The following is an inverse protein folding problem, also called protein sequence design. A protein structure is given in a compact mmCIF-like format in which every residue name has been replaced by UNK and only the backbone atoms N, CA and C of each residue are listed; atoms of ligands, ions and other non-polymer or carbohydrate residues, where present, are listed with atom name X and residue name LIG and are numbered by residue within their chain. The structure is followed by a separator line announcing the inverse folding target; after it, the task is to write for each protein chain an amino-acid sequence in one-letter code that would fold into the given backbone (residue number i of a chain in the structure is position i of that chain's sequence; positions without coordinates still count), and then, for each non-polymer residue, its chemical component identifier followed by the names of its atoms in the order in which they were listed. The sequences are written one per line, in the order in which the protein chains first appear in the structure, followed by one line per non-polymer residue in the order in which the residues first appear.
data_IF_748869494733
#
_entry.id   IF_748869494733
#
_cell.length_a   1.000
_cell.length_b   1.000
_cell.length_c   1.000
_cell.angle_alpha   90.00
_cell.angle_beta   90.00
_cell.angle_gamma   90.00
#
_symmetry.space_group_name_H-M   'P 1'
#
loop_
_entity.id
_entity.type
_entity.pdbx_description
1 polymer ?
#
# COMPACT_ATOMS: atom_id res chain seq x y z
N UNK A 1 9.84 -25.25 -0.86
CA UNK A 1 9.17 -24.62 0.14
C UNK A 1 7.95 -24.74 1.02
N UNK A 2 6.67 -23.61 0.85
CA UNK A 2 5.97 -24.26 1.13
C UNK A 2 5.27 -25.73 0.88
N UNK A 3 5.53 -26.78 0.13
CA UNK A 3 5.50 -27.92 0.09
C UNK A 3 6.07 -28.57 1.56
N UNK A 4 7.33 -28.50 1.99
CA UNK A 4 7.99 -29.07 2.98
C UNK A 4 7.70 -28.94 4.30
N UNK A 5 7.31 -27.23 4.75
CA UNK A 5 6.85 -26.96 5.92
C UNK A 5 5.10 -26.66 6.36
N UNK A 6 4.13 -27.07 5.49
CA UNK A 6 2.70 -26.75 5.48
C UNK A 6 2.28 -25.62 5.43
N UNK A 7 3.07 -24.88 4.71
CA UNK A 7 2.89 -22.95 4.82
C UNK A 7 4.24 -22.48 5.01
N UNK A 8 3.72 -21.13 5.40
CA UNK A 8 5.03 -19.88 5.77
C UNK A 8 4.93 -19.70 7.42
N UNK A 9 4.20 -19.98 8.53
CA UNK A 9 3.41 -19.11 9.51
C UNK A 9 3.43 -20.29 10.55
N UNK A 10 3.75 -20.17 11.90
CA UNK A 10 3.46 -20.65 12.51
C UNK A 10 2.73 -19.83 13.77
N UNK A 11 2.32 -20.55 14.99
CA UNK A 11 1.92 -19.42 16.00
C UNK A 11 2.76 -20.14 17.32
N UNK A 12 3.53 -19.31 18.09
CA UNK A 12 4.17 -19.45 19.25
C UNK A 12 3.94 -19.08 20.31
N UNK A 13 3.87 -19.55 21.76
CA UNK A 13 3.26 -18.62 22.84
C UNK A 13 4.58 -18.17 23.37
N UNK A 14 4.01 -16.47 23.90
CA UNK A 14 4.93 -15.61 24.34
C UNK A 14 5.40 -16.32 25.84
N UNK A 15 4.80 -17.29 26.17
CA UNK A 15 4.45 -17.44 27.87
C UNK A 15 4.90 -18.73 28.06
N UNK A 16 6.26 -19.65 28.59
CA UNK A 16 6.15 -21.18 28.52
C UNK A 16 5.47 -21.49 30.04
N UNK A 17 4.91 -22.37 29.91
CA UNK A 17 4.32 -23.12 30.52
C UNK A 17 4.63 -24.58 31.08
N UNK A 18 5.64 -24.32 32.20
CA UNK A 18 6.06 -25.39 32.44
C UNK A 18 5.67 -25.72 33.83
N UNK A 19 5.10 -25.25 35.03
CA UNK A 19 4.46 -25.82 36.19
C UNK A 19 3.02 -25.26 36.00
N UNK A 20 2.05 -26.11 37.10
CA UNK A 20 0.72 -25.72 37.18
C UNK A 20 0.62 -24.21 37.65
N UNK A 21 1.44 -23.79 38.19
CA UNK A 21 1.49 -22.48 38.67
C UNK A 21 1.31 -21.44 37.06
N UNK A 22 2.40 -21.56 36.14
CA UNK A 22 2.11 -21.26 34.92
C UNK A 22 1.43 -20.99 34.29
N UNK A 23 0.31 -22.14 34.13
CA UNK A 23 -1.10 -22.78 34.11
C UNK A 23 -2.04 -21.83 34.46
N UNK A 24 -1.57 -21.96 35.62
CA UNK A 24 -2.78 -21.29 36.35
C UNK A 24 -3.40 -20.01 35.96
N UNK A 25 -1.78 -18.92 36.05
CA UNK A 25 -1.74 -17.82 35.39
C UNK A 25 -2.51 -17.22 34.37
N UNK A 26 -1.55 -18.31 32.88
CA UNK A 26 -1.81 -18.09 31.87
C UNK A 26 -3.63 -18.45 31.40
N UNK A 27 -3.97 -19.45 32.19
CA UNK A 27 -5.70 -20.06 31.97
C UNK A 27 -5.86 -19.83 33.19
N UNK A 28 -7.61 -20.75 33.90
CA UNK A 28 -7.88 -20.29 34.90
C UNK A 28 -7.25 -21.17 35.56
N UNK A 29 -7.36 -20.28 37.12
CA UNK A 29 -8.82 -18.98 37.18
C UNK A 29 -7.77 -17.80 36.71
N UNK A 30 -6.40 -17.66 36.64
CA UNK A 30 -5.75 -16.16 36.45
C UNK A 30 -6.35 -15.26 35.23
N UNK A 31 -6.39 -16.44 34.25
CA UNK A 31 -7.27 -15.25 32.89
C UNK A 31 -8.30 -14.58 33.33
N UNK A 32 -9.11 -14.98 34.27
CA UNK A 32 -10.60 -14.26 34.84
C UNK A 32 -10.28 -12.51 35.62
N UNK A 33 -8.70 -12.03 35.81
CA UNK A 33 -8.66 -11.24 36.05
C UNK A 33 -8.15 -9.61 35.16
N UNK A 34 -7.62 -10.27 33.87
CA UNK A 34 -7.47 -9.22 32.76
C UNK A 34 -9.03 -9.60 31.76
N UNK A 35 -9.91 -10.43 31.94
CA UNK A 35 -11.05 -10.16 31.12
C UNK A 35 -12.04 -8.86 32.17
N UNK A 36 -11.81 -9.33 33.75
CA UNK A 36 -12.29 -8.15 34.49
C UNK A 36 -12.19 -6.97 34.66
N UNK A 37 -10.42 -6.40 34.03
CA UNK A 37 -10.15 -5.44 33.95
C UNK A 37 -10.83 -4.68 32.39
N UNK A 38 -10.62 -5.82 31.48
CA UNK A 38 -10.84 -5.01 30.13
C UNK A 38 -12.92 -4.85 30.38
N UNK A 39 -13.44 -5.36 30.74
CA UNK A 39 -15.09 -5.14 31.10
C UNK A 39 -15.17 -3.90 31.92
N UNK A 40 -14.34 -3.66 32.48
CA UNK A 40 -14.79 -3.01 33.11
C UNK A 40 -13.70 -0.83 32.29
N UNK A 41 -12.84 -1.62 31.84
CA UNK A 41 -12.28 -0.50 30.92
C UNK A 41 -12.27 -1.07 29.75
N UNK A 42 -12.61 -1.16 28.17
CA UNK A 42 -12.44 -1.77 27.31
C UNK A 42 -11.20 -1.30 26.65
N UNK A 43 -10.85 -0.37 26.45
CA UNK A 43 -9.46 0.19 26.40
C UNK A 43 -8.10 -0.99 26.72
N UNK A 44 -7.99 -1.36 27.84
CA UNK A 44 -7.07 -2.38 28.66
C UNK A 44 -6.82 -3.27 27.86
N UNK A 45 -7.52 -3.84 26.54
CA UNK A 45 -7.48 -4.64 25.47
C UNK A 45 -6.02 -4.83 24.84
N UNK A 46 -5.61 -3.26 24.65
CA UNK A 46 -4.11 -3.17 24.16
C UNK A 46 -3.15 -3.43 24.89
N UNK A 47 -3.31 -3.18 26.40
CA UNK A 47 -2.40 -3.65 27.26
C UNK A 47 -2.60 -5.19 27.50
N UNK A 48 -3.78 -5.88 28.14
CA UNK A 48 -3.03 -7.37 28.32
C UNK A 48 -3.35 -8.82 27.26
N UNK A 49 -3.73 -8.08 25.71
CA UNK A 49 -3.77 -8.52 24.78
C UNK A 49 -3.23 -8.56 23.96
N UNK A 50 -2.92 -9.41 22.57
CA UNK A 50 -2.15 -9.20 21.32
C UNK A 50 -2.64 -8.22 20.51
N UNK A 51 -3.64 -8.03 21.09
CA UNK A 51 -4.17 -6.93 19.50
C UNK A 51 -3.34 -5.60 19.65
N UNK A 52 -2.92 -5.16 20.65
CA UNK A 52 -1.36 -4.43 21.11
C UNK A 52 -0.77 -4.19 19.59
N UNK A 53 -0.07 -5.39 18.93
CA UNK A 53 0.92 -5.78 17.98
C UNK A 53 0.18 -6.52 16.61
N UNK A 54 -0.93 -7.00 16.38
CA UNK A 54 -1.86 -8.06 15.69
C UNK A 54 -2.44 -7.09 14.26
N UNK A 55 -2.18 -7.55 13.29
CA UNK A 55 -2.59 -7.14 12.44
C UNK A 55 -3.54 -8.45 11.47
N UNK A 56 -4.92 -8.06 11.00
CA UNK A 56 -5.13 -8.80 10.00
C UNK A 56 -4.82 -8.71 8.48
N UNK A 57 -4.37 -9.27 7.77
CA UNK A 57 -4.03 -9.26 6.31
C UNK A 57 -5.44 -10.47 5.61
N UNK A 58 -6.26 -9.37 5.06
CA UNK A 58 -7.65 -9.62 4.57
C UNK A 58 -7.89 -9.84 3.24
N UNK A 59 -8.06 -10.71 2.64
CA UNK A 59 -8.32 -10.40 1.44
C UNK A 59 -9.90 -11.48 0.59
N UNK A 60 -10.09 -11.23 -0.24
CA UNK A 60 -10.97 -12.43 -0.80
C UNK A 60 -10.47 -13.21 -2.25
N UNK A 61 -9.24 -12.90 -2.47
CA UNK A 61 -8.83 -13.38 -3.80
C UNK A 61 -9.08 -12.97 -4.95
N UNK A 62 -9.98 -11.97 -4.99
CA UNK A 62 -10.55 -11.16 -6.11
C UNK A 62 -9.37 -10.96 -7.65
N UNK A 63 -8.53 -10.24 -6.90
CA UNK A 63 -7.50 -9.62 -7.61
C UNK A 63 -5.56 -9.76 -7.20
N UNK A 64 -5.36 -11.13 -7.03
CA UNK A 64 -4.64 -11.87 -6.15
C UNK A 64 -3.22 -11.65 -7.51
N UNK A 65 -2.03 -10.25 -7.11
CA UNK A 65 -1.08 -10.11 -8.31
C UNK A 65 -1.89 -10.40 -9.25
N UNK A 66 -0.70 -10.42 -10.72
CA UNK A 66 -1.22 -10.45 -11.86
C UNK A 66 -2.19 -11.52 -12.25
N UNK A 67 -2.29 -12.89 -11.41
CA UNK A 67 -3.20 -13.77 -11.36
C UNK A 67 -5.06 -13.82 -11.49
N UNK A 68 -5.04 -12.55 -11.17
CA UNK A 68 -6.36 -11.96 -11.11
C UNK A 68 -7.38 -12.59 -9.93
N UNK A 69 -8.77 -13.28 -10.62
CA UNK A 69 -9.46 -13.79 -9.23
C UNK A 69 -9.17 -15.36 -9.72
N UNK A 70 -8.73 -15.56 -8.30
CA UNK A 70 -8.04 -17.15 -8.39
C UNK A 70 -8.63 -17.53 -6.77
N UNK A 71 -9.86 -16.95 -5.81
CA UNK A 71 -10.62 -17.02 -4.78
C UNK A 71 -9.79 -17.49 -3.72
N UNK A 72 -10.49 -17.16 -2.55
CA UNK A 72 -9.90 -17.40 -0.90
C UNK A 72 -8.32 -18.45 -0.64
N UNK A 73 -8.73 -19.38 -1.26
CA UNK A 73 -7.97 -20.49 -0.83
C UNK A 73 -6.48 -20.48 -1.64
N UNK A 74 -6.24 -20.14 -2.65
CA UNK A 74 -5.21 -19.83 -3.77
C UNK A 74 -4.92 -18.25 -3.34
N UNK A 75 -5.45 -17.82 -2.72
CA UNK A 75 -4.99 -16.46 -2.56
C UNK A 75 -4.13 -16.82 -0.73
N UNK A 76 -4.48 -17.62 0.18
CA UNK A 76 -3.59 -17.65 1.23
C UNK A 76 -2.10 -18.19 1.21
N UNK A 77 -1.66 -18.61 0.38
CA UNK A 77 0.06 -18.50 0.27
C UNK A 77 0.64 -16.76 0.46
N UNK A 78 0.19 -15.95 -0.50
CA UNK A 78 0.34 -14.58 -0.75
C UNK A 78 -0.02 -14.02 0.38
N UNK A 79 -1.24 -14.05 1.30
CA UNK A 79 -1.35 -13.99 2.45
C UNK A 79 -0.63 -13.86 3.77
N UNK A 80 0.00 -15.30 3.65
CA UNK A 80 1.05 -16.07 4.42
C UNK A 80 2.43 -15.37 4.44
N UNK A 81 3.00 -15.27 3.20
CA UNK A 81 3.97 -14.09 2.53
C UNK A 81 3.75 -12.59 3.31
N UNK A 82 3.06 -11.88 3.16
CA UNK A 82 2.68 -10.65 3.84
C UNK A 82 2.64 -10.65 5.18
N UNK A 83 2.19 -11.60 5.93
CA UNK A 83 2.23 -11.67 7.44
C UNK A 83 3.18 -12.28 7.88
N UNK A 84 4.88 -12.66 7.22
CA UNK A 84 5.89 -12.78 7.69
C UNK A 84 6.37 -11.24 6.89
N UNK A 85 6.16 -10.76 6.41
CA UNK A 85 6.77 -9.58 5.93
C UNK A 85 6.76 -8.34 7.25
N UNK A 86 5.50 -8.69 7.37
CA UNK A 86 5.10 -8.05 8.83
C UNK A 86 5.80 -8.08 9.90
N UNK A 87 6.33 -9.80 9.97
CA UNK A 87 6.88 -10.07 11.33
C UNK A 87 8.48 -9.65 11.15
N UNK A 88 9.09 -10.03 10.21
CA UNK A 88 10.13 -10.47 9.86
C UNK A 88 11.00 -8.62 9.82
N UNK A 89 9.87 -7.78 9.43
CA UNK A 89 10.55 -6.50 8.71
C UNK A 89 9.83 -5.27 10.17
N UNK A 90 8.80 -5.68 10.78
CA UNK A 90 8.36 -5.16 12.15
C UNK A 90 8.01 -5.80 13.31
N UNK A 91 8.18 -6.86 13.37
CA UNK A 91 8.16 -7.30 14.50
C UNK A 91 6.55 -7.54 14.69
N UNK A 92 5.53 -7.39 14.11
CA UNK A 92 4.13 -7.42 13.89
C UNK A 92 3.80 -8.83 14.00
N UNK A 93 2.46 -8.98 14.88
CA UNK A 93 2.15 -10.48 14.35
C UNK A 93 0.76 -10.59 13.37
N UNK A 94 1.47 -10.65 12.32
CA UNK A 94 0.05 -10.40 11.15
C UNK A 94 -0.61 -12.23 11.00
N UNK A 95 -2.00 -12.28 10.92
CA UNK A 95 -2.56 -13.35 10.64
C UNK A 95 -3.84 -13.26 9.03
N UNK A 96 -3.29 -13.96 8.07
CA UNK A 96 -3.77 -14.28 6.97
C UNK A 96 -5.70 -14.65 7.30
N UNK A 97 -6.46 -13.71 6.73
CA UNK A 97 -7.67 -14.01 6.24
C UNK A 97 -8.34 -13.98 5.02
N UNK A 98 -8.39 -14.84 4.06
CA UNK A 98 -9.17 -15.79 2.92
C UNK A 98 -10.38 -15.57 3.20
N UNK A 99 -11.60 -14.36 2.87
CA UNK A 99 -12.87 -14.65 3.27
C UNK A 99 -13.16 -15.44 1.92
N UNK A 100 -14.29 -16.38 1.81
CA UNK A 100 -14.96 -17.49 1.15
C UNK A 100 -16.14 -16.57 0.72
N UNK A 101 -15.98 -14.55 0.06
CA UNK A 101 -16.98 -13.82 -0.03
C UNK A 101 -17.04 -13.15 -1.04
N UNK A 102 -17.47 -12.97 -1.83
CA UNK A 102 -17.07 -11.72 -2.61
C UNK A 102 -18.32 -10.23 -2.73
N UNK A 103 -19.28 -10.68 -1.87
CA UNK A 103 -19.78 -9.47 -1.38
C UNK A 103 -19.90 -8.31 -0.65
N UNK A 104 -19.88 -7.14 -1.00
CA UNK A 104 -19.09 -6.24 -0.44
C UNK A 104 -19.95 -6.18 1.22
N UNK A 105 -20.79 -6.25 1.14
CA UNK A 105 -21.18 -5.91 2.55
C UNK A 105 -21.30 -7.32 3.23
N UNK A 106 -21.09 -8.16 2.99
CA UNK A 106 -20.75 -9.67 3.65
C UNK A 106 -18.92 -9.27 3.81
N UNK A 107 -18.30 -8.64 3.36
CA UNK A 107 -16.61 -8.62 3.46
C UNK A 107 -16.75 -7.63 4.96
N UNK A 108 -17.24 -6.24 4.46
CA UNK A 108 -17.18 -5.72 5.61
C UNK A 108 -17.68 -5.81 6.88
N UNK A 109 -19.20 -6.55 6.65
CA UNK A 109 -19.54 -7.04 7.86
C UNK A 109 -18.37 -8.33 8.72
N UNK A 110 -17.62 -9.21 7.81
CA UNK A 110 -17.03 -10.49 8.08
C UNK A 110 -15.72 -9.51 9.20
N UNK A 111 -15.13 -8.57 8.50
CA UNK A 111 -14.12 -8.02 9.15
C UNK A 111 -14.38 -6.47 10.46
N UNK A 112 -15.82 -6.36 10.50
CA UNK A 112 -16.02 -5.85 11.20
C UNK A 112 -16.07 -6.83 12.88
N UNK A 113 -16.56 -7.79 12.81
CA UNK A 113 -17.15 -9.01 13.36
C UNK A 113 -15.42 -9.27 13.89
N UNK A 114 -14.87 -9.75 13.22
CA UNK A 114 -13.12 -10.15 13.45
C UNK A 114 -12.65 -8.63 14.15
N UNK A 115 -12.78 -7.65 14.21
CA UNK A 115 -12.12 -6.48 14.32
C UNK A 115 -11.70 -6.68 15.90
N UNK A 116 -12.07 -6.89 17.03
CA UNK A 116 -11.86 -6.75 18.26
C UNK A 116 -10.91 -7.88 18.71
N UNK A 117 -10.06 -8.32 17.60
CA UNK A 117 -8.88 -9.41 18.08
C UNK A 117 -7.81 -8.71 17.25
N UNK A 118 -7.68 -7.76 16.65
CA UNK A 118 -7.23 -6.82 15.77
C UNK A 118 -6.38 -5.25 15.85
N UNK A 119 -5.44 -5.07 15.98
CA UNK A 119 -5.00 -3.89 16.05
C UNK A 119 -4.91 -2.95 15.04
N UNK A 120 -5.42 -3.18 14.13
CA UNK A 120 -5.29 -3.10 12.56
C UNK A 120 -5.53 -3.82 11.43
N UNK A 121 -6.31 -3.48 10.18
CA UNK A 121 -6.76 -4.18 9.31
C UNK A 121 -5.27 -4.13 7.71
N UNK A 122 -5.11 -4.76 6.96
CA UNK A 122 -4.43 -4.68 6.02
C UNK A 122 -5.27 -5.36 5.22
N UNK A 123 -6.09 -4.73 4.23
CA UNK A 123 -7.00 -5.07 3.06
C UNK A 123 -6.03 -5.56 1.91
N UNK A 124 -6.00 -7.04 1.29
CA UNK A 124 -5.32 -6.83 -0.13
C UNK A 124 -6.00 -7.93 -1.11
N UNK A 125 -5.65 -7.76 -2.35
CA UNK A 125 -5.69 -8.44 -3.44
C UNK A 125 -7.62 -8.06 -3.97
N UNK A 126 -7.97 -7.36 -3.34
CA UNK A 126 -9.29 -7.16 -3.74
C UNK A 126 -9.72 -6.27 -4.53
N UNK A 127 -10.69 -6.81 -5.90
CA UNK A 127 -10.48 -6.25 -7.20
C UNK A 127 -11.23 -4.80 -6.73
N UNK A 128 -11.03 -4.05 -7.70
CA UNK A 128 -11.51 -2.71 -8.25
C UNK A 128 -13.13 -2.85 -9.11
N UNK A 129 -13.99 -2.24 -9.01
CA UNK A 129 -13.97 -1.03 -7.91
C UNK A 129 -14.77 -1.86 -6.39
N UNK A 130 -14.98 -2.64 -5.98
CA UNK A 130 -15.31 -2.84 -4.80
C UNK A 130 -14.61 -2.48 -3.31
N UNK A 131 -13.18 -2.72 -3.73
CA UNK A 131 -12.27 -1.95 -2.83
C UNK A 131 -12.39 -0.59 -1.95
N UNK A 132 -12.93 0.19 -3.48
CA UNK A 132 -12.56 1.37 -2.44
C UNK A 132 -14.13 1.63 -2.13
N UNK A 133 -15.16 0.59 -1.84
CA UNK A 133 -16.45 1.34 -1.25
C UNK A 133 -15.84 0.36 0.41
N UNK A 134 -15.34 -1.20 -0.06
CA UNK A 134 -15.01 -2.08 1.79
C UNK A 134 -14.16 -0.68 2.40
N UNK A 135 -12.81 -0.12 1.72
CA UNK A 135 -12.06 0.60 2.07
C UNK A 135 -12.98 1.44 3.13
N UNK A 136 -13.63 2.41 2.43
CA UNK A 136 -14.67 3.19 3.07
C UNK A 136 -15.39 3.13 3.90
N UNK A 137 -15.98 2.25 3.80
CA UNK A 137 -16.67 1.96 4.57
C UNK A 137 -15.94 1.52 6.26
N UNK A 138 -14.96 0.68 6.16
CA UNK A 138 -14.39 0.10 6.93
C UNK A 138 -13.32 0.89 7.86
N UNK A 139 -13.03 2.18 6.99
CA UNK A 139 -12.52 3.26 7.55
C UNK A 139 -13.17 3.87 8.80
N UNK A 140 -14.25 4.23 7.70
CA UNK A 140 -15.47 5.09 9.02
C UNK A 140 -16.01 4.26 9.82
N UNK A 141 -16.50 2.89 9.86
CA UNK A 141 -16.95 2.30 11.17
C UNK A 141 -16.05 1.44 11.83
N UNK A 142 -15.16 1.38 11.69
CA UNK A 142 -14.10 0.98 12.57
C UNK A 142 -12.53 1.66 13.32
N UNK A 143 -12.63 1.61 14.87
CA UNK A 143 -11.97 2.22 15.20
C UNK A 143 -10.64 2.37 15.71
N UNK A 144 -10.12 1.49 14.13
CA UNK A 144 -8.94 0.38 14.17
C UNK A 144 -8.37 1.17 12.78
N UNK A 145 -7.06 1.19 12.47
CA UNK A 145 -6.12 1.86 11.43
C UNK A 145 -6.96 0.32 10.27
N UNK A 146 -7.45 0.91 9.20
CA UNK A 146 -7.29 -0.04 8.21
C UNK A 146 -6.85 0.58 6.86
N UNK A 147 -6.06 -0.13 6.35
CA UNK A 147 -5.19 0.68 4.80
C UNK A 147 -5.33 -0.93 4.01
N UNK A 148 -5.71 -0.57 2.53
CA UNK A 148 -5.56 -1.09 1.55
C UNK A 148 -4.64 -1.02 0.79
N UNK A 149 -3.48 -1.71 1.03
CA UNK A 149 -2.04 -2.05 0.65
C UNK A 149 -2.08 -1.88 -0.79
N UNK A 150 -2.39 -2.46 -1.57
CA UNK A 150 -2.27 -2.23 -3.58
C UNK A 150 -3.15 -0.96 -3.80
N UNK A 151 -3.46 -0.23 -2.86
CA UNK A 151 -4.04 1.49 -2.85
C UNK A 151 -2.88 2.04 -2.22
N UNK A 152 -2.90 2.20 -1.40
CA UNK A 152 -2.06 3.02 -0.24
C UNK A 152 -0.96 2.97 -0.36
N UNK A 153 -0.33 1.51 0.13
CA UNK A 153 1.66 1.13 -0.07
C UNK A 153 1.93 1.33 -1.19
N UNK A 154 1.18 1.11 -2.46
CA UNK A 154 1.45 1.61 -3.92
C UNK A 154 1.87 2.89 -4.11
N UNK A 155 0.85 3.57 -3.73
CA UNK A 155 1.33 5.34 -3.84
C UNK A 155 2.32 5.83 -2.95
N UNK A 156 2.42 5.34 -1.56
CA UNK A 156 3.38 5.78 -0.79
C UNK A 156 4.91 5.27 -1.39
N UNK A 157 5.09 4.44 -1.70
CA UNK A 157 6.36 3.79 -2.56
C UNK A 157 6.75 4.08 -4.19
N UNK A 158 5.07 4.77 -4.64
CA UNK A 158 5.61 5.36 -5.67
C UNK A 158 5.80 6.71 -5.82
N UNK A 159 5.55 7.76 -4.52
CA UNK A 159 5.71 8.94 -3.88
C UNK A 159 7.19 8.91 -3.75
N UNK A 160 7.40 8.50 -3.14
CA UNK A 160 8.78 8.27 -2.54
C UNK A 160 9.82 8.28 -3.02
N UNK A 161 9.70 7.22 -4.42
CA UNK A 161 10.50 7.09 -5.48
C UNK A 161 10.51 8.15 -6.43
N UNK A 162 9.35 8.67 -6.76
CA UNK A 162 9.22 9.73 -7.67
C UNK A 162 9.90 11.69 -6.69
N UNK A 163 9.75 11.84 -5.34
CA UNK A 163 10.67 12.89 -4.76
C UNK A 163 12.46 13.04 -5.11
N UNK A 164 12.62 11.42 -5.43
CA UNK A 164 14.12 11.54 -5.21
C UNK A 164 14.55 11.47 -6.80
N UNK A 165 13.20 10.68 -7.91
CA UNK A 165 13.45 11.42 -9.26
C UNK A 165 13.87 12.72 -9.68
N UNK A 166 12.69 13.34 -8.80
CA UNK A 166 12.54 14.60 -8.87
C UNK A 166 13.65 15.75 -8.78
N UNK A 167 14.62 15.65 -7.53
CA UNK A 167 15.79 15.59 -7.43
C UNK A 167 16.62 15.31 -8.45
N UNK A 168 17.07 14.62 -9.26
CA UNK A 168 17.75 14.18 -10.24
C UNK A 168 17.68 14.56 -11.41
N UNK A 169 16.13 14.73 -12.18
CA UNK A 169 15.85 15.77 -13.24
C UNK A 169 15.84 16.58 -12.62
N UNK A 170 15.74 17.42 -11.92
CA UNK A 170 15.43 19.16 -11.48
C UNK A 170 13.97 19.60 -12.08
N UNK A 171 13.18 18.74 -11.55
CA UNK A 171 11.96 19.27 -12.36
C UNK A 171 10.81 19.63 -11.34
N UNK A 172 9.97 20.06 -11.06
CA UNK A 172 8.70 20.20 -10.17
C UNK A 172 7.58 19.57 -10.02
N UNK A 173 7.01 18.97 -9.20
CA UNK A 173 5.56 17.96 -9.65
C UNK A 173 4.27 18.76 -10.13
N UNK A 174 4.34 19.94 -9.42
CA UNK A 174 3.18 20.80 -10.22
C UNK A 174 3.26 21.05 -11.94
N UNK A 175 4.68 20.66 -12.45
CA UNK A 175 4.57 21.05 -13.32
C UNK A 175 4.67 20.10 -14.32
N UNK A 176 4.96 18.71 -13.91
CA UNK A 176 4.88 17.29 -15.01
C UNK A 176 3.43 17.27 -15.67
N UNK A 177 4.28 16.94 -16.96
CA UNK A 177 2.87 16.23 -17.47
C UNK A 177 2.72 14.94 -17.29
N UNK A 178 2.00 13.95 -16.45
CA UNK A 178 1.75 12.60 -15.97
C UNK A 178 0.89 11.85 -17.09
N UNK A 179 1.28 10.53 -17.06
CA UNK A 179 0.70 9.63 -17.79
C UNK A 179 0.64 8.54 -16.69
N UNK A 180 -0.60 7.93 -16.32
CA UNK A 180 -0.80 7.05 -15.51
C UNK A 180 -1.70 5.73 -15.95
N UNK A 181 -1.44 4.69 -16.33
CA UNK A 181 -2.03 3.59 -16.97
C UNK A 181 -2.45 2.38 -16.06
N UNK A 182 -3.60 2.33 -15.67
CA UNK A 182 -4.84 1.42 -14.84
C UNK A 182 -5.36 2.29 -14.21
N UNK A 183 -6.67 2.16 -14.11
CA UNK A 183 -7.71 2.90 -13.31
C UNK A 183 -7.68 1.45 -12.19
N UNK A 184 -7.05 0.95 -12.02
CA UNK A 184 -7.93 -0.33 -10.20
C UNK A 184 -7.27 0.55 -9.07
N UNK A 185 -7.13 -0.30 -8.31
CA UNK A 185 -6.99 0.45 -7.00
C UNK A 185 -5.38 0.69 -6.90
N UNK A 186 -4.92 0.51 -7.42
CA UNK A 186 -3.30 1.38 -7.78
C UNK A 186 -3.66 2.81 -8.18
N UNK A 187 -3.83 2.24 -9.86
CA UNK A 187 -3.55 4.25 -10.30
C UNK A 187 -4.71 5.39 -9.89
N UNK A 188 -5.84 4.79 -9.14
CA UNK A 188 -6.75 5.37 -8.59
C UNK A 188 -5.95 6.75 -7.40
N UNK A 189 -5.28 5.22 -6.39
CA UNK A 189 -4.53 6.07 -5.12
C UNK A 189 -3.38 6.65 -5.48
N UNK A 190 -2.77 6.09 -6.42
CA UNK A 190 -1.23 7.17 -6.79
C UNK A 190 -2.12 8.39 -7.53
N UNK A 191 -3.36 8.33 -8.52
CA UNK A 191 -3.48 9.61 -8.71
C UNK A 191 -4.25 10.51 -7.75
N UNK A 192 -4.84 10.02 -6.74
CA UNK A 192 -5.06 11.11 -5.99
C UNK A 192 -4.41 11.50 -4.97
N UNK A 193 -3.03 10.30 -4.44
CA UNK A 193 -1.66 10.57 -3.89
C UNK A 193 -1.46 12.05 -4.47
N UNK A 194 -0.82 11.87 -5.62
CA UNK A 194 0.02 13.31 -6.50
C UNK A 194 -1.21 14.49 -6.43
N UNK A 195 -2.37 14.35 -6.63
CA UNK A 195 -2.99 15.42 -6.38
C UNK A 195 -3.18 16.53 -5.36
N UNK A 196 -2.85 15.61 -4.23
CA UNK A 196 -2.81 15.83 -2.75
C UNK A 196 -1.62 16.43 -2.50
N UNK A 197 -0.44 15.88 -3.45
CA UNK A 197 1.09 16.33 -2.89
C UNK A 197 0.96 17.10 -3.84
N UNK A 198 0.58 17.87 -4.63
CA UNK A 198 0.41 19.34 -5.68
C UNK A 198 0.86 19.31 -6.71
N UNK A 199 0.56 17.85 -7.20
CA UNK A 199 0.54 17.64 -9.15
C UNK A 199 -0.85 18.29 -9.53
N UNK A 200 -0.50 19.29 -10.59
CA UNK A 200 -1.71 19.67 -11.65
C UNK A 200 -2.94 18.47 -11.95
N UNK A 201 -3.53 18.35 -11.65
CA UNK A 201 -5.03 17.64 -12.02
C UNK A 201 -5.23 17.74 -13.55
N UNK A 202 -4.87 18.78 -13.92
CA UNK A 202 -4.91 18.96 -15.68
C UNK A 202 -3.89 18.75 -16.20
N UNK A 203 -2.78 18.68 -15.87
CA UNK A 203 -1.52 17.95 -16.48
C UNK A 203 -1.34 16.31 -16.37
N UNK A 204 -2.47 15.15 -15.78
CA UNK A 204 -2.36 14.58 -15.74
C UNK A 204 -3.22 13.88 -17.01
N UNK A 205 -2.71 12.13 -17.62
CA UNK A 205 -3.71 11.89 -18.57
C UNK A 205 -3.83 10.40 -17.66
N UNK A 206 -5.11 9.78 -18.17
CA UNK A 206 -4.84 8.39 -17.22
C UNK A 206 -5.48 7.80 -18.27
N UNK A 207 -5.24 6.24 -18.23
CA UNK A 207 -5.59 5.49 -19.36
C UNK A 207 -5.65 4.08 -18.73
N UNK A 208 -7.25 3.37 -19.52
CA UNK A 208 -7.35 1.94 -19.20
C UNK A 208 -7.53 1.58 -20.41
N UNK A 209 -8.11 0.53 -19.83
CA UNK A 209 -8.32 -0.85 -21.24
C UNK A 209 -8.97 -0.32 -22.45
N UNK A 210 -9.52 1.17 -22.37
CA UNK A 210 -10.10 1.20 -23.94
C UNK A 210 -9.43 2.86 -24.18
N UNK A 211 -8.46 3.18 -23.94
CA UNK A 211 -7.90 3.83 -24.14
C UNK A 211 -7.88 5.44 -23.25
N UNK A 212 -7.54 6.77 -23.48
CA UNK A 212 -7.49 7.79 -22.53
C UNK A 212 -8.88 8.22 -22.01
N UNK A 213 -8.97 8.25 -20.51
CA UNK A 213 -10.05 8.64 -20.10
C UNK A 213 -9.90 10.21 -20.43
N UNK A 214 -11.59 10.31 -20.28
CA UNK A 214 -12.06 11.73 -20.86
C UNK A 214 -13.25 12.74 -20.15
N UNK A 215 -13.55 13.73 -19.85
CA UNK A 215 -14.87 14.34 -19.84
C UNK A 215 -15.49 14.00 -20.64
N UNK A 216 -16.52 12.46 -20.58
CA UNK A 216 -18.11 12.70 -21.63
C UNK A 216 -17.63 11.30 -22.20
N UNK A 217 -16.49 10.65 -22.35
CA UNK A 217 -16.51 9.19 -22.35
C UNK A 217 -17.66 8.27 -21.83
N UNK A 218 -18.14 7.50 -22.63
CA UNK A 218 -19.33 6.47 -22.68
C UNK A 218 -19.32 4.73 -22.39
N UNK A 219 -17.80 4.25 -22.75
CA UNK A 219 -17.34 3.67 -22.54
C UNK A 219 -16.43 3.17 -21.50
N UNK A 220 -17.05 1.91 -20.61
CA UNK A 220 -16.16 1.31 -19.77
C UNK A 220 -15.98 2.48 -18.44
N UNK A 221 -16.97 2.88 -18.17
CA UNK A 221 -16.85 4.18 -17.67
C UNK A 221 -17.54 3.85 -16.11
N UNK A 222 -17.06 4.05 -15.13
CA UNK A 222 -17.63 3.80 -13.73
C UNK A 222 -17.85 5.34 -12.76
N UNK A 223 -18.16 5.59 -11.97
CA UNK A 223 -18.43 6.82 -10.86
C UNK A 223 -16.91 7.01 -10.40
N UNK A 224 -16.24 6.23 -10.11
CA UNK A 224 -14.48 6.81 -10.17
C UNK A 224 -14.10 7.42 -11.12
N UNK A 225 -13.77 6.61 -12.53
CA UNK A 225 -13.45 7.36 -13.52
C UNK A 225 -13.63 8.53 -14.05
N UNK A 226 -15.47 8.84 -13.81
CA UNK A 226 -15.84 9.73 -14.06
C UNK A 226 -15.87 11.47 -13.31
N UNK A 227 -15.18 10.86 -11.65
CA UNK A 227 -14.65 11.73 -11.33
C UNK A 227 -13.11 12.42 -11.70
N UNK A 228 -12.35 11.21 -12.16
CA UNK A 228 -10.81 11.37 -12.70
C UNK A 228 -11.23 12.60 -13.72
N UNK A 229 -12.03 11.66 -15.00
CA UNK A 229 -11.85 12.75 -15.81
C UNK A 229 -12.53 13.76 -15.73
N UNK A 230 -13.42 14.68 -14.77
CA UNK A 230 -13.92 15.79 -14.64
C UNK A 230 -12.74 16.68 -13.90
N UNK A 231 -11.18 16.35 -13.25
CA UNK A 231 -10.37 16.97 -13.17
C UNK A 231 -8.97 16.71 -13.77
N UNK A 232 -8.75 15.89 -15.01
CA UNK A 232 -7.99 15.69 -15.54
C UNK A 232 -8.55 15.98 -17.27
N UNK A 233 -6.84 16.10 -17.99
CA UNK A 233 -6.97 16.10 -19.76
C UNK A 233 -8.32 17.33 -19.81
N UNK A 234 -8.26 18.58 -19.38
CA UNK A 234 -9.61 19.11 -19.96
C UNK A 234 -9.40 19.22 -20.82
N UNK A 235 -8.33 19.29 -22.30
CA UNK A 235 -8.38 19.65 -23.60
C UNK A 235 -8.99 18.31 -24.90
N UNK A 236 -9.73 17.20 -23.95
CA UNK A 236 -9.94 16.14 -24.03
C UNK A 236 -9.55 15.39 -25.03
N UNK A 237 -8.58 15.00 -24.91
CA UNK A 237 -7.63 14.29 -25.77
C UNK A 237 -7.85 12.81 -25.60
N UNK A 238 -8.34 12.31 -26.90
CA UNK A 238 -8.72 10.89 -27.51
C UNK A 238 -7.62 10.02 -28.29
N UNK A 239 -7.43 9.09 -27.96
CA UNK A 239 -7.05 7.53 -28.59
C UNK A 239 -6.61 6.48 -27.73
N UNK A 240 -5.90 5.82 -27.57
CA UNK A 240 -5.20 4.50 -27.36
C UNK A 240 -3.60 5.16 -26.43
N UNK A 241 -3.51 4.32 -25.89
CA UNK A 241 -1.88 4.76 -25.73
C UNK A 241 -1.17 5.83 -25.89
N UNK A 242 -0.71 5.15 -27.44
CA UNK A 242 0.39 5.82 -28.16
C UNK A 242 0.04 7.34 -27.99
N UNK A 243 -1.32 7.56 -28.51
CA UNK A 243 -1.56 9.26 -28.49
C UNK A 243 -1.32 9.89 -26.82
N UNK A 244 -1.69 9.43 -25.85
CA UNK A 244 -0.94 9.60 -24.34
C UNK A 244 0.31 10.53 -23.74
N UNK A 245 1.15 9.41 -24.52
CA UNK A 245 2.88 9.54 -24.58
C UNK A 245 3.83 10.96 -24.91
N UNK A 246 3.20 11.38 -26.11
CA UNK A 246 4.19 12.66 -26.68
C UNK A 246 4.15 13.83 -25.34
N UNK A 247 5.91 13.86 -24.74
CA UNK A 247 5.86 15.02 -24.08
C UNK A 247 5.79 15.07 -22.82
N UNK A 248 5.14 13.69 -21.95
CA UNK A 248 5.04 13.52 -21.09
C UNK A 248 6.50 12.98 -19.89
N UNK A 249 6.24 13.96 -18.87
CA UNK A 249 7.54 13.79 -17.91
C UNK A 249 7.60 12.70 -17.58
N UNK A 250 6.89 12.14 -17.04
CA UNK A 250 6.06 10.79 -16.00
C UNK A 250 5.20 9.82 -16.21
N UNK A 251 5.84 8.73 -16.67
CA UNK A 251 4.90 7.67 -17.33
C UNK A 251 4.92 6.73 -15.23
N UNK A 252 3.77 6.45 -14.94
CA UNK A 252 3.65 5.34 -14.44
C UNK A 252 2.75 4.45 -14.74
N UNK A 253 3.14 3.00 -14.86
CA UNK A 253 2.28 1.85 -15.27
C UNK A 253 1.97 0.95 -13.96
N UNK A 254 0.43 1.05 -14.18
CA UNK A 254 0.01 -0.44 -12.96
C UNK A 254 -1.24 -1.05 -13.76
N UNK A 255 -0.90 -1.73 -15.13
CA UNK A 255 -1.59 -2.11 -15.34
C UNK A 255 -1.25 -3.48 -15.94
N UNK A 256 -1.24 -3.60 -17.25
CA UNK A 256 -0.53 -4.64 -18.15
C UNK A 256 0.69 -5.13 -18.89
N UNK A 257 1.97 -6.15 -18.31
CA UNK A 257 2.58 -6.21 -19.17
C UNK A 257 2.72 -5.87 -20.78
N UNK A 258 4.02 -5.59 -21.26
CA UNK A 258 4.23 -5.24 -22.45
C UNK A 258 3.79 -4.67 -23.48
N UNK A 259 2.87 -3.37 -23.10
CA UNK A 259 2.00 -2.67 -23.46
C UNK A 259 2.27 -1.25 -24.03
N UNK A 260 3.94 -1.15 -23.25
CA UNK A 260 4.91 0.43 -23.76
C UNK A 260 5.77 -0.17 -24.65
N UNK A 261 6.12 0.87 -25.99
CA UNK A 261 7.05 0.49 -26.68
C UNK A 261 8.20 1.16 -26.31
N UNK A 262 9.21 0.98 -27.10
CA UNK A 262 10.35 1.93 -27.19
C UNK A 262 9.96 3.33 -27.85
N UNK A 263 9.32 3.00 -29.29
CA UNK A 263 9.02 4.39 -29.55
C UNK A 263 7.90 5.45 -28.66
N UNK A 264 7.38 5.18 -28.16
CA UNK A 264 6.40 5.48 -26.53
C UNK A 264 7.14 6.07 -26.07
N UNK A 265 8.18 5.42 -25.73
CA UNK A 265 9.09 6.56 -24.69
C UNK A 265 10.13 7.37 -25.12
N UNK A 266 10.72 6.68 -26.48
CA UNK A 266 11.36 7.62 -26.95
C UNK A 266 10.60 9.57 -27.65
N UNK A 267 8.67 9.20 -27.35
CA UNK A 267 8.07 10.30 -27.62
C UNK A 267 8.35 10.99 -26.39
N UNK A 268 8.70 11.01 -25.06
CA UNK A 268 8.38 11.51 -24.28
C UNK A 268 9.60 13.07 -23.86
N UNK A 269 9.00 13.76 -22.51
CA UNK A 269 9.98 14.73 -22.31
C UNK A 269 11.81 14.46 -22.24
N UNK A 270 12.67 14.93 -22.65
CA UNK A 270 13.37 15.02 -22.01
C UNK A 270 13.59 14.46 -20.28
N UNK A 271 14.62 13.90 -20.04
CA UNK A 271 14.60 13.64 -18.21
C UNK A 271 13.56 12.56 -18.05
N UNK A 272 12.84 12.25 -18.99
CA UNK A 272 11.93 11.18 -18.92
C UNK A 272 12.29 10.43 -17.70
N UNK A 273 11.19 10.15 -16.57
CA UNK A 273 11.14 9.02 -15.78
C UNK A 273 9.63 7.91 -16.45
N UNK A 274 10.40 6.78 -16.15
CA UNK A 274 9.37 5.52 -16.35
C UNK A 274 9.10 4.74 -15.21
N UNK A 275 8.22 4.44 -14.47
CA UNK A 275 7.78 3.67 -13.21
C UNK A 275 6.93 2.72 -13.62
N UNK A 276 7.05 1.39 -14.64
CA UNK A 276 6.46 0.57 -14.87
C UNK A 276 6.25 -0.87 -14.27
N UNK A 277 5.85 -0.79 -13.55
CA UNK A 277 4.95 -1.86 -11.88
C UNK A 277 4.21 -2.72 -12.68
N UNK A 278 3.51 -2.88 -13.42
CA UNK A 278 3.09 -4.06 -13.42
C UNK A 278 3.89 -5.61 -13.47
N UNK A 279 2.77 -6.67 -12.59
CA UNK A 279 3.67 -7.37 -12.20
C UNK A 279 3.19 -8.99 -12.90
N UNK A 280 3.99 -10.08 -13.16
CA UNK A 280 5.06 -10.07 -12.99
C UNK A 280 6.34 -9.66 -14.18
N UNK A 281 5.63 -9.92 -14.77
CA UNK A 281 6.12 -8.39 -15.89
C UNK A 281 5.72 -7.15 -16.57
N UNK A 282 6.86 -6.39 -16.67
CA UNK A 282 6.51 -4.71 -16.36
C UNK A 282 5.80 -4.31 -17.61
N UNK A 283 5.29 -2.95 -17.79
CA UNK A 283 4.71 -2.42 -19.19
C UNK A 283 5.75 -2.22 -20.22
N UNK A 284 6.80 -2.25 -20.06
CA UNK A 284 8.51 -2.01 -20.49
C UNK A 284 9.62 -2.41 -19.63
N UNK A 285 10.62 -3.86 -20.39
CA UNK A 285 11.55 -3.81 -19.60
C UNK A 285 12.62 -2.60 -19.47
N UNK A 286 12.99 -2.44 -18.39
CA UNK A 286 13.75 -1.59 -18.03
C UNK A 286 15.17 -1.12 -18.84
N UNK A 287 15.74 -2.06 -19.26
CA UNK A 287 16.60 -2.01 -20.56
C UNK A 287 16.15 -1.38 -22.03
N UNK A 288 14.62 -1.49 -22.09
CA UNK A 288 14.68 -0.69 -23.12
C UNK A 288 13.63 0.89 -23.43
N UNK A 289 13.58 0.60 -22.00
CA UNK A 289 13.03 2.12 -21.60
C UNK A 289 14.29 2.37 -21.54
N UNK A 290 15.29 3.22 -21.34
CA UNK A 290 16.40 3.71 -20.87
C UNK A 290 17.12 3.46 -22.44
N UNK A 291 17.68 2.47 -23.46
CA UNK A 291 18.31 2.74 -24.59
C UNK A 291 16.67 3.58 -25.39
N UNK A 292 15.55 3.29 -25.39
CA UNK A 292 14.58 4.43 -26.03
C UNK A 292 14.40 6.08 -25.15
N UNK A 293 15.49 5.82 -24.11
CA UNK A 293 16.24 7.51 -23.63
C UNK A 293 14.83 8.49 -22.55
N UNK A 294 14.38 6.42 -21.57
CA UNK A 294 14.54 7.27 -20.04
C UNK A 294 15.20 7.51 -19.20
N UNK A 295 15.61 8.18 -18.79
CA UNK A 295 16.60 8.88 -17.74
C UNK A 295 16.53 7.97 -16.52
N UNK A 296 14.99 7.59 -15.97
CA UNK A 296 14.84 7.05 -14.89
C UNK A 296 13.99 6.28 -15.20
N UNK A 297 14.60 5.19 -14.68
CA UNK A 297 13.36 3.76 -14.76
C UNK A 297 13.18 2.99 -13.40
N UNK A 298 12.55 2.58 -13.24
CA UNK A 298 11.91 2.05 -11.40
C UNK A 298 10.61 1.00 -12.14
N UNK A 299 10.67 -0.30 -11.22
CA UNK A 299 9.75 -1.24 -11.51
C UNK A 299 9.26 -2.00 -10.27
N UNK A 300 8.32 -2.93 -10.15
CA UNK A 300 7.99 -3.74 -9.39
C UNK A 300 8.80 -4.91 -9.05
N UNK A 301 10.15 -5.27 -9.65
CA UNK A 301 10.83 -6.00 -9.80
C UNK A 301 12.15 -6.33 -8.82
N UNK A 302 12.11 -7.32 -8.09
CA UNK A 302 13.76 -7.33 -7.21
C UNK A 302 14.80 -7.25 -8.12
N UNK A 303 14.65 -7.77 -9.30
CA UNK A 303 16.25 -8.20 -10.23
C UNK A 303 16.64 -7.13 -11.32
N UNK A 304 15.77 -5.77 -11.02
CA UNK A 304 16.32 -4.68 -10.98
C UNK A 304 16.38 -3.44 -10.31
N UNK A 305 17.33 -2.22 -10.56
CA UNK A 305 17.85 -1.22 -9.92
C UNK A 305 16.03 -0.37 -9.56
N UNK A 306 15.91 0.90 -8.67
CA UNK A 306 14.49 0.97 -8.18
C UNK A 306 13.12 -0.04 -8.11
N UNK A 307 13.57 -0.82 -6.87
CA UNK A 307 12.43 -1.80 -7.02
C UNK A 307 11.32 -0.54 -6.15
N UNK A 308 10.24 -0.09 -6.84
CA UNK A 308 9.02 0.09 -5.88
C UNK A 308 8.06 -1.03 -6.02
N UNK A 309 8.28 -1.73 -4.43
CA UNK A 309 7.79 -2.54 -3.59
C UNK A 309 7.17 -2.09 -2.09
N UNK A 310 5.84 -2.37 -2.11
CA UNK A 310 5.03 -1.96 -1.26
C UNK A 310 5.32 -2.41 0.26
N UNK A 311 6.32 -3.53 0.07
CA UNK A 311 7.31 -4.04 1.54
C UNK A 311 8.07 -2.90 2.15
N UNK A 312 8.54 -2.05 1.51
CA UNK A 312 8.89 -0.68 1.82
C UNK A 312 7.92 0.19 2.79
N UNK A 313 6.59 0.39 2.64
CA UNK A 313 5.84 0.89 3.29
C UNK A 313 4.56 0.54 4.61
N UNK A 314 3.81 -0.72 4.14
CA UNK A 314 2.81 -1.42 5.18
C UNK A 314 3.75 -1.61 6.69
N UNK A 315 4.93 -2.64 6.44
CA UNK A 315 5.40 -2.77 7.83
C UNK A 315 6.20 -1.53 8.86
N UNK A 316 6.69 -0.27 7.88
CA UNK A 316 6.72 0.79 8.54
C UNK A 316 5.01 1.68 9.13
N UNK A 317 4.65 1.67 8.73
CA UNK A 317 3.41 2.34 8.79
C UNK A 317 2.27 2.08 9.66
N UNK A 318 2.19 0.58 9.47
CA UNK A 318 1.52 0.03 10.87
C UNK A 318 2.28 -0.08 11.97
N UNK A 319 3.52 -0.09 11.61
CA UNK A 319 4.47 -0.17 13.30
C UNK A 319 3.95 1.16 13.63
N UNK A 320 4.49 1.89 13.06
CA UNK A 320 4.03 3.65 13.59
C UNK A 320 2.58 3.45 14.16
N UNK A 321 1.51 3.32 13.39
CA UNK A 321 -0.13 3.49 14.03
C UNK A 321 -0.30 2.53 15.17
N UNK A 322 0.44 1.69 15.50
CA UNK A 322 0.19 0.86 16.04
C UNK A 322 0.79 0.82 17.78
N UNK A 323 2.12 1.52 17.34
CA UNK A 323 2.97 2.23 18.41
C UNK A 323 2.19 3.34 19.23
N UNK A 324 1.25 4.11 18.19
CA UNK A 324 0.90 5.12 19.30
C UNK A 324 -1.07 4.92 19.08
N UNK A 325 -1.37 3.32 19.34
CA UNK A 325 -2.57 2.73 18.84
C UNK A 325 -2.95 3.98 18.30
N UNK A 326 -3.27 4.32 16.67
CA UNK A 326 -3.63 5.41 16.05
C UNK A 326 -5.16 4.67 15.71
N UNK A 327 -6.28 5.59 16.12
CA UNK A 327 -7.42 5.14 15.63
C UNK A 327 -7.73 5.40 13.94
N UNK A 328 -6.99 5.32 13.23
CA UNK A 328 -7.02 5.58 11.71
C UNK A 328 -5.62 5.90 11.16
N UNK A 329 -5.54 5.29 9.73
CA UNK A 329 -4.30 5.85 9.72
C UNK A 329 -5.33 6.99 8.45
N UNK A 330 -4.21 8.26 8.71
CA UNK A 330 -4.65 9.35 7.79
C UNK A 330 -3.70 9.45 6.80
N UNK A 331 -4.31 10.95 5.88
CA UNK A 331 -3.41 11.32 4.58
C UNK A 331 -2.07 12.10 5.36
N UNK A 332 -2.31 12.76 5.96
CA UNK A 332 -0.83 13.31 6.70
C UNK A 332 0.14 11.76 7.18
N UNK A 333 -0.16 10.82 7.56
CA UNK A 333 0.61 9.79 8.15
C UNK A 333 1.18 8.99 6.89
N UNK A 334 0.29 8.46 5.62
CA UNK A 334 0.61 7.99 4.49
C UNK A 334 1.77 9.40 3.84
N UNK A 335 1.62 10.78 3.50
CA UNK A 335 2.68 11.70 3.33
C UNK A 335 3.91 11.71 4.62
N UNK A 336 4.12 11.35 5.35
CA UNK A 336 5.01 11.60 6.07
C UNK A 336 5.94 10.29 6.36
N UNK A 337 5.11 9.06 5.79
CA UNK A 337 6.05 7.71 5.60
C UNK A 337 6.42 8.03 4.11
N UNK A 338 6.28 8.18 2.98
CA UNK A 338 6.78 8.82 1.79
C UNK A 338 7.45 9.64 1.94
N UNK A 339 7.77 10.50 2.34
CA UNK A 339 8.60 11.23 3.11
C UNK A 339 10.13 10.80 4.00
N UNK A 340 9.13 9.91 4.74
CA UNK A 340 10.57 9.24 5.63
C UNK A 340 10.89 8.45 4.84
N UNK A 341 10.64 7.50 3.58
CA UNK A 341 11.24 6.44 3.34
C UNK A 341 11.99 6.77 1.86
N UNK A 342 11.71 8.50 1.06
CA UNK A 342 12.11 8.72 0.42
C UNK A 342 13.69 9.38 1.00
N UNK A 343 13.79 9.39 2.30
CA UNK A 343 14.80 10.42 3.06
C UNK A 343 15.42 9.16 3.38
N UNK A 344 15.16 7.92 3.38
CA UNK A 344 16.40 7.11 3.68
C UNK A 344 17.43 6.75 2.81
N UNK A 345 17.04 6.75 1.37
CA UNK A 345 18.09 7.52 0.54
C UNK A 345 18.83 8.94 0.60
N UNK A 346 20.29 8.59 1.25
CA UNK A 346 21.06 10.17 1.11
C UNK A 346 21.17 10.80 0.29
N UNK A 347 21.47 12.04 -0.05
CA UNK A 347 21.59 12.57 -0.79
C UNK A 347 23.70 12.33 -1.71
N UNK A 348 24.42 11.71 -0.67
CA UNK A 348 25.37 11.14 -1.63
C UNK A 348 24.97 9.71 -1.69
N UNK A 349 23.51 9.20 -1.84
CA UNK A 349 23.94 7.79 -2.85
C UNK A 349 22.87 7.88 -3.68
N UNK A 350 21.85 9.05 -3.23
CA UNK A 350 21.19 9.36 -4.77
C UNK A 350 21.76 9.00 -6.37
N UNK A 351 21.26 8.11 -7.06
CA UNK A 351 21.57 8.62 -8.47
C UNK A 351 20.44 7.75 -9.10
N UNK A 352 20.21 7.89 -10.80
CA UNK A 352 19.57 7.11 -11.57
C UNK A 352 19.02 5.71 -11.33
N UNK A 353 20.22 5.20 -10.66
CA UNK A 353 19.71 3.46 -10.30
C UNK A 353 19.32 3.56 -8.89
N UNK A 354 19.34 4.38 -8.05
CA UNK A 354 18.92 4.27 -6.74
C UNK A 354 18.03 5.28 -6.13
N UNK A 355 17.06 5.30 -6.50
CA UNK A 355 16.32 6.33 -5.92
C UNK A 355 15.20 5.67 -4.71
N UNK A 356 15.41 5.17 -4.87
CA UNK A 356 14.56 4.55 -3.64
C UNK A 356 15.54 2.88 -2.50
N UNK A 357 15.03 2.61 -1.44
CA UNK A 357 15.99 1.94 -0.74
C UNK A 357 15.68 0.70 -1.53
N UNK A 358 16.84 -0.57 -0.88
CA UNK A 358 16.06 -1.63 -0.93
C UNK A 358 15.38 -2.57 -0.11
N UNK A 359 14.55 -3.24 -0.46
CA UNK A 359 13.42 -3.98 0.69
C UNK A 359 14.12 -4.57 1.88
N UNK A 360 14.98 -5.34 1.50
CA UNK A 360 16.05 -5.83 3.07
C UNK A 360 16.89 -4.33 3.87
N UNK A 361 16.25 -2.95 3.38
CA UNK A 361 17.24 -2.00 4.16
C UNK A 361 16.46 -2.04 5.65
N UNK A 362 17.62 -2.24 6.91
CA UNK A 362 16.79 -2.19 7.80
C UNK A 362 16.55 -0.87 8.82
N UNK A 363 17.01 -0.08 8.02
CA UNK A 363 16.82 1.64 8.42
C UNK A 363 15.43 1.94 8.20
N UNK A 364 14.79 1.78 6.72
CA UNK A 364 13.45 1.80 6.48
C UNK A 364 12.58 2.21 7.75
N UNK A 365 12.24 0.43 8.16
CA UNK A 365 11.03 0.39 9.12
C UNK A 365 11.05 1.94 10.29
N UNK A 366 12.42 1.72 10.69
CA UNK A 366 12.73 2.44 11.80
C UNK A 366 12.25 4.18 11.24
N UNK A 367 12.91 4.35 10.40
CA UNK A 367 12.56 5.85 9.99
C UNK A 367 11.02 5.82 9.46
N UNK A 368 10.24 5.18 8.90
CA UNK A 368 9.19 5.39 8.29
C UNK A 368 7.44 5.20 9.23
N UNK A 369 8.40 4.18 10.24
CA UNK A 369 7.38 4.17 11.39
C UNK A 369 7.69 4.79 12.43
N UNK A 370 9.13 6.22 12.67
CA UNK A 370 9.07 6.92 13.90
C UNK A 370 8.07 8.52 12.93
N UNK A 371 8.21 8.75 11.86
CA UNK A 371 7.46 9.71 10.96
C UNK A 371 5.86 9.42 10.95
N UNK A 372 5.24 8.13 10.72
CA UNK A 372 3.86 7.67 10.74
C UNK A 372 3.37 8.17 12.09
N UNK A 373 4.51 7.64 13.59
CA UNK A 373 3.75 7.76 14.86
C UNK A 373 3.82 9.49 14.75
N UNK A 374 4.65 10.32 14.67
CA UNK A 374 4.63 11.26 15.28
C UNK A 374 3.60 12.34 13.78
N UNK A 375 3.16 12.17 12.80
CA UNK A 375 1.92 12.26 12.16
C UNK A 375 0.41 12.20 12.92
N UNK A 376 0.75 11.07 13.40
CA UNK A 376 -0.75 10.25 14.02
C UNK A 376 -1.10 10.68 15.63
N UNK A 377 -0.01 11.44 16.24
CA UNK A 377 -0.32 12.48 17.40
C UNK A 377 -0.59 13.84 16.85
N UNK A 378 0.07 14.49 15.92
CA UNK A 378 -0.27 15.55 15.60
C UNK A 378 -1.35 15.75 15.03
N UNK A 379 -2.24 14.46 14.08
CA UNK A 379 -3.60 14.60 13.67
C UNK A 379 -4.29 14.09 14.57
N UNK A 380 -3.91 14.35 15.68
CA UNK A 380 -4.52 13.22 16.89
C UNK A 380 -5.47 12.38 16.23
N UNK A 381 -4.82 11.10 15.65
CA UNK A 381 -5.65 10.01 14.76
C UNK A 381 -4.78 8.91 16.76
N UNK A 382 -3.77 9.66 17.12
CA UNK A 382 -3.05 8.62 18.50
C UNK A 382 -4.52 8.47 19.67
N UNK A 383 -4.44 7.54 20.05
CA UNK A 383 -5.01 6.94 21.46
C UNK A 383 -4.13 7.64 22.53
N UNK A 384 -4.69 8.33 23.80
CA UNK A 384 -3.78 8.40 24.87
C UNK A 384 -3.30 7.33 25.24
N UNK A 385 -1.96 7.22 25.46
CA UNK A 385 -1.17 6.24 26.01
C UNK A 385 -1.89 5.94 27.39
N UNK A 386 -2.15 4.38 27.28
CA UNK A 386 -2.21 3.93 28.63
C UNK A 386 -1.36 3.42 29.51
N UNK A 387 -0.39 3.66 29.13
CA UNK A 387 1.28 3.53 30.26
C UNK A 387 1.04 4.70 30.68
N UNK A 388 0.64 5.55 30.58
CA UNK A 388 0.87 7.18 31.24
C UNK A 388 -0.31 7.32 32.45
N UNK A 389 -0.93 6.31 32.71
CA UNK A 389 -2.33 6.63 33.34
C UNK A 389 -2.24 5.23 34.35
N UNK A 390 -1.50 4.12 34.53
CA UNK A 390 -0.77 3.39 35.20
C UNK A 390 0.21 3.47 36.03
#
# INVERSE_FOLDING_TARGET
MHRRLGGVLEVESKVRLRTIHDLSVAYTPGVAEPCRKIKENPSLVYLYTIKKNTVAVVTDGSAVLGLGNIGPCAALPVMEGKAIIFKEFAGIDAFPICLNTQDTEEVIKAVKYLAPAFGGINLEDISAPRCFEIESRLREELDIPVIHDDQHGAAIVVFAGLLNALKIVKKELGELKILITGLGAAGVAIFRFLVRAGADPAKILTCDSQGIVYEGREKDMNPIKAEIATLTNPGKLKGGLKEAFPGTDLFIGVSVGGIVTEEMISSMANDAIVMAMANPTPEIMPDAAKRAGARIVATGRSDFPNQLNNCLSFPGVFKGALGTCARKITPEMEMAAAHALANVVSVGELSEDYIIPEPLDKHVVPAVAKAVANASLESCAARRSLEDEL
#
